data_IF_188001540570
#
_entry.id   IF_188001540570
#
_cell.length_a   1.000
_cell.length_b   1.000
_cell.length_c   1.000
_cell.angle_alpha   90.00
_cell.angle_beta   90.00
_cell.angle_gamma   90.00
#
_symmetry.space_group_name_H-M   'P 1'
#
loop_
_entity.id
_entity.type
_entity.pdbx_description
1 polymer ?
#
# COMPACT_ATOMS: atom_id res chain seq x y z
N UNK A 1 -60.27 17.12 2.84
CA UNK A 1 -58.68 17.39 2.41
C UNK A 1 -57.76 16.94 3.43
N UNK A 2 -57.25 16.15 3.65
CA UNK A 2 -56.21 15.91 5.05
C UNK A 2 -55.35 14.59 4.39
N UNK A 3 -55.88 13.90 3.34
CA UNK A 3 -55.08 12.66 3.05
C UNK A 3 -54.52 12.59 1.90
N UNK A 4 -54.74 13.56 1.04
CA UNK A 4 -53.80 13.97 -0.31
C UNK A 4 -52.42 14.90 -0.10
N UNK A 5 -51.81 15.30 1.03
CA UNK A 5 -50.48 15.86 1.18
C UNK A 5 -49.58 15.00 1.89
N UNK A 6 -50.49 13.44 2.32
CA UNK A 6 -49.06 12.69 3.18
C UNK A 6 -48.62 11.45 1.39
N UNK A 7 -48.43 11.75 0.99
CA UNK A 7 -48.09 11.04 -0.21
C UNK A 7 -47.14 11.09 -1.17
N UNK A 8 -47.12 12.54 -0.90
CA UNK A 8 -46.31 13.52 -2.16
C UNK A 8 -44.53 13.46 -1.74
N UNK A 9 -45.15 12.84 0.21
CA UNK A 9 -43.11 12.91 0.32
C UNK A 9 -42.94 11.57 0.21
N UNK A 10 -43.35 10.68 0.11
CA UNK A 10 -42.93 9.42 -0.50
C UNK A 10 -41.73 8.98 -1.75
N UNK A 11 -41.90 10.09 -2.81
CA UNK A 11 -41.89 9.50 -3.84
C UNK A 11 -40.32 10.18 -4.20
N UNK A 12 -39.78 11.02 -3.25
CA UNK A 12 -38.26 11.79 -3.73
C UNK A 12 -36.91 11.20 -3.32
N UNK A 13 -37.39 9.10 -3.07
CA UNK A 13 -36.10 8.78 -2.59
C UNK A 13 -35.54 7.82 -3.44
N UNK A 14 -35.79 8.06 -4.84
CA UNK A 14 -35.45 7.13 -6.02
C UNK A 14 -34.19 7.12 -7.05
N UNK A 15 -33.70 8.20 -6.56
CA UNK A 15 -32.72 8.81 -7.82
C UNK A 15 -31.59 9.32 -7.96
N UNK A 16 -30.78 8.27 -6.82
CA UNK A 16 -29.04 9.06 -6.80
C UNK A 16 -28.03 8.01 -6.52
N UNK A 17 -28.37 6.68 -6.74
CA UNK A 17 -27.45 5.47 -6.65
C UNK A 17 -26.46 5.08 -8.11
N UNK A 18 -27.00 6.18 -9.48
CA UNK A 18 -25.86 5.55 -10.45
C UNK A 18 -25.01 6.67 -10.83
N UNK A 19 -23.79 6.38 -10.23
CA UNK A 19 -22.70 7.78 -11.13
C UNK A 19 -21.34 6.75 -10.09
N UNK A 20 -20.89 5.70 -9.64
CA UNK A 20 -19.54 5.74 -8.67
C UNK A 20 -18.77 4.44 -9.44
N UNK A 21 -19.13 4.03 -10.59
CA UNK A 21 -18.06 3.18 -11.28
C UNK A 21 -17.35 4.13 -12.58
N UNK A 22 -16.40 5.00 -11.81
CA UNK A 22 -15.41 6.08 -12.82
C UNK A 22 -14.33 5.05 -12.29
N UNK A 23 -13.56 4.55 -13.62
CA UNK A 23 -11.87 4.30 -13.48
C UNK A 23 -11.32 4.06 -12.10
N UNK A 24 -11.79 2.74 -11.81
CA UNK A 24 -10.34 2.23 -11.35
C UNK A 24 -9.20 2.04 -12.20
N UNK A 25 -8.50 3.11 -12.59
CA UNK A 25 -7.17 3.12 -12.73
C UNK A 25 -6.33 2.74 -11.37
N UNK A 26 -6.34 0.83 -11.47
CA UNK A 26 -5.45 0.01 -10.61
C UNK A 26 -4.33 0.41 -11.60
N UNK A 27 -3.59 1.52 -10.52
CA UNK A 27 -2.17 2.25 -11.14
C UNK A 27 -1.03 0.26 -10.60
N UNK A 28 -0.13 -0.48 -12.02
CA UNK A 28 0.03 -0.96 -12.36
C UNK A 28 0.79 -2.01 -10.86
N UNK A 29 0.98 -2.40 -10.71
CA UNK A 29 0.92 -2.84 -8.81
C UNK A 29 2.39 -2.19 -9.09
N UNK A 30 2.89 -1.29 -8.13
CA UNK A 30 4.12 -0.66 -7.84
C UNK A 30 4.66 -2.19 -6.90
N UNK A 31 5.92 -2.54 -7.17
CA UNK A 31 6.21 -3.62 -6.55
C UNK A 31 6.21 -3.81 -5.24
N UNK A 32 5.35 -4.33 -4.48
CA UNK A 32 5.09 -3.83 -2.79
C UNK A 32 6.33 -4.29 -2.39
N UNK A 33 7.20 -3.09 -2.03
CA UNK A 33 8.87 -3.00 -2.00
C UNK A 33 8.61 -3.23 -0.46
N UNK A 34 7.76 -2.75 0.31
CA UNK A 34 7.36 -2.89 1.49
C UNK A 34 6.99 -4.50 1.88
N UNK A 35 5.69 -4.80 1.43
CA UNK A 35 5.87 -6.53 1.51
C UNK A 35 7.21 -7.38 1.42
N UNK A 36 7.93 -7.00 -0.19
CA UNK A 36 9.19 -7.48 -0.31
C UNK A 36 10.01 -7.26 0.85
N UNK A 37 10.16 -5.99 1.44
CA UNK A 37 10.81 -5.69 2.11
C UNK A 37 10.90 -6.36 3.65
N UNK A 38 10.00 -6.57 3.83
CA UNK A 38 9.10 -7.17 5.15
C UNK A 38 9.69 -8.62 5.28
N UNK A 39 9.23 -9.14 4.25
CA UNK A 39 9.91 -10.75 3.93
C UNK A 39 11.82 -11.22 4.14
N UNK A 40 12.34 -9.88 3.76
CA UNK A 40 13.80 -9.40 3.04
C UNK A 40 13.94 -9.18 5.33
N UNK A 41 13.54 -8.59 5.14
CA UNK A 41 13.71 -7.74 6.64
C UNK A 41 13.52 -9.30 7.94
N UNK A 42 12.83 -9.98 7.91
CA UNK A 42 12.69 -11.32 8.57
C UNK A 42 13.56 -12.31 7.93
N UNK A 43 14.08 -12.61 7.03
CA UNK A 43 14.72 -13.27 6.54
C UNK A 43 16.74 -12.97 7.10
N UNK A 44 16.54 -11.48 7.24
CA UNK A 44 17.78 -11.28 8.22
C UNK A 44 17.84 -11.23 9.23
N UNK A 45 16.83 -11.59 10.15
CA UNK A 45 16.63 -11.26 11.51
C UNK A 45 16.62 -10.13 12.18
N UNK A 46 16.27 -9.09 11.15
CA UNK A 46 15.95 -7.33 11.65
C UNK A 46 14.64 -7.00 11.34
N UNK A 47 14.41 -5.84 11.01
CA UNK A 47 13.72 -5.03 10.89
C UNK A 47 13.14 -4.47 9.50
N UNK A 48 12.29 -4.28 9.01
CA UNK A 48 12.20 -3.25 7.53
C UNK A 48 12.24 -2.21 8.33
N UNK A 49 12.93 -0.85 8.03
CA UNK A 49 13.42 0.40 8.16
C UNK A 49 13.09 1.26 7.13
N UNK A 50 13.20 1.22 5.98
CA UNK A 50 13.02 1.54 4.26
C UNK A 50 12.82 0.32 3.26
N UNK A 51 11.69 0.88 2.61
CA UNK A 51 11.67 0.05 1.32
C UNK A 51 11.42 1.44 -0.09
N UNK A 52 12.28 1.34 -0.83
CA UNK A 52 12.31 2.44 -1.73
C UNK A 52 12.01 1.22 -3.39
N UNK A 53 11.07 1.69 -4.40
CA UNK A 53 11.81 1.25 -5.50
C UNK A 53 12.41 2.77 -6.36
N UNK A 54 13.45 2.22 -7.01
CA UNK A 54 14.08 2.46 -8.03
C UNK A 54 14.71 1.90 -9.27
N UNK A 55 15.11 2.86 -10.18
CA UNK A 55 15.21 2.31 -11.41
C UNK A 55 16.99 2.06 -10.96
N UNK A 56 17.99 1.28 -11.60
CA UNK A 56 19.64 0.50 -11.59
C UNK A 56 19.38 0.83 -12.56
N UNK A 57 20.36 1.10 -13.61
CA UNK A 57 20.51 0.64 -14.77
C UNK A 57 19.35 -0.06 -16.18
N UNK A 58 18.22 1.23 -15.99
CA UNK A 58 17.44 0.49 -16.81
C UNK A 58 16.37 -0.94 -16.23
N UNK A 59 16.65 -1.40 -15.30
CA UNK A 59 16.10 -2.17 -14.22
C UNK A 59 14.78 -1.65 -13.13
N UNK A 60 14.04 -1.89 -12.87
CA UNK A 60 12.94 -1.32 -11.43
C UNK A 60 13.56 -2.18 -10.12
N UNK A 61 13.73 -1.84 -9.37
CA UNK A 61 14.47 -2.57 -8.07
C UNK A 61 14.03 -2.19 -7.04
N UNK A 62 13.79 -2.60 -5.35
CA UNK A 62 13.78 -1.93 -4.55
C UNK A 62 15.21 -2.51 -3.76
N UNK A 63 15.10 -1.13 -3.33
CA UNK A 63 16.33 -0.99 -2.18
C UNK A 63 15.37 -1.00 -1.16
N UNK A 64 15.94 -2.17 -0.17
CA UNK A 64 15.84 -2.19 1.28
C UNK A 64 16.47 -1.79 2.29
N UNK A 65 16.00 -1.33 3.45
CA UNK A 65 16.99 -1.37 4.31
C UNK A 65 16.80 -1.76 5.74
N UNK A 66 17.32 -2.87 6.15
CA UNK A 66 17.05 -3.91 7.33
C UNK A 66 17.69 -3.15 8.62
N UNK A 67 17.23 -3.04 9.67
CA UNK A 67 18.26 -2.71 10.83
C UNK A 67 18.11 -4.10 11.84
N UNK A 68 19.32 -4.71 11.59
CA UNK A 68 19.31 -5.98 12.07
C UNK A 68 20.04 -5.70 13.86
N UNK A 69 19.31 -6.21 15.03
CA UNK A 69 19.96 -6.26 16.26
C UNK A 69 21.40 -6.29 16.37
N UNK A 70 21.94 -5.49 17.42
CA UNK A 70 23.18 -5.94 18.08
C UNK A 70 23.32 -6.95 19.25
N UNK A 71 24.30 -7.58 19.16
CA UNK A 71 23.96 -8.71 20.57
C UNK A 71 24.90 -7.53 21.43
N UNK A 72 24.78 -8.23 22.80
CA UNK A 72 25.04 -7.19 24.08
C UNK A 72 25.24 -5.95 24.18
N UNK A 73 24.49 -5.30 23.64
CA UNK A 73 24.18 -4.05 23.49
C UNK A 73 24.58 -2.82 22.81
N UNK A 74 25.00 -3.78 21.59
CA UNK A 74 25.70 -3.44 20.38
C UNK A 74 24.83 -2.73 19.93
N UNK A 75 25.13 -1.26 19.03
CA UNK A 75 24.53 -0.63 18.02
C UNK A 75 23.67 -1.25 17.00
N UNK A 76 22.34 -1.10 16.39
CA UNK A 76 21.86 -2.44 15.08
C UNK A 76 22.62 -1.93 14.26
N UNK A 77 22.76 -2.87 13.35
CA UNK A 77 23.62 -3.13 12.10
C UNK A 77 22.51 -2.59 10.96
N UNK A 78 22.78 -1.45 9.78
CA UNK A 78 21.69 -1.70 8.86
C UNK A 78 22.43 -1.46 7.72
N UNK A 79 21.93 -2.91 7.02
CA UNK A 79 22.18 -3.35 5.77
C UNK A 79 21.25 -2.67 4.93
N UNK A 80 21.47 -2.04 4.02
CA UNK A 80 20.78 -2.31 2.40
C UNK A 80 21.17 -3.65 1.59
N UNK A 81 19.56 -3.72 0.75
CA UNK A 81 19.96 -4.55 0.12
C UNK A 81 19.17 -4.65 -1.09
N UNK A 82 19.49 -4.76 -2.16
CA UNK A 82 19.07 -4.44 -3.66
C UNK A 82 17.87 -5.56 -4.15
N UNK A 83 17.07 -5.56 -4.40
CA UNK A 83 16.42 -7.06 -4.71
C UNK A 83 15.35 -6.73 -6.35
N UNK A 84 15.08 -7.17 -6.98
CA UNK A 84 14.56 -7.25 -8.41
C UNK A 84 12.48 -6.55 -8.25
N UNK A 85 12.38 -5.41 -8.56
CA UNK A 85 11.07 -5.78 -8.26
C UNK A 85 10.41 -6.26 -9.75
N UNK A 86 10.35 -7.45 -9.01
CA UNK A 86 9.44 -8.11 -10.07
C UNK A 86 7.80 -8.21 -10.60
#
# INVERSE_FOLDING_TARGET
>A
MKTLRSHVRTAILALTAAGLLASQATPAAAADCYAIGQQVAEQNGGTLAKASQTTRGGQEVCVIVVLVPGKDGQRPRRSEIVVPAN
#
